data_IF_578066712763
#
_entry.id   IF_578066712763
#
_cell.length_a   1.000
_cell.length_b   1.000
_cell.length_c   1.000
_cell.angle_alpha   90.00
_cell.angle_beta   90.00
_cell.angle_gamma   90.00
#
_symmetry.space_group_name_H-M   'P 1'
#
loop_
_entity.id
_entity.type
_entity.pdbx_description
1 polymer ?
#
# COMPACT_ATOMS: atom_id res chain seq x y z
N UNK A 1 32.86 17.80 50.31
CA UNK A 1 32.21 17.80 48.78
C UNK A 1 32.96 16.79 47.56
N UNK A 2 33.81 16.83 47.68
CA UNK A 2 34.98 16.06 46.70
C UNK A 2 34.65 14.49 46.64
N UNK A 3 34.44 13.82 47.53
CA UNK A 3 34.23 12.46 47.44
C UNK A 3 32.30 12.08 46.90
N UNK A 4 31.49 12.78 47.29
CA UNK A 4 30.55 12.64 46.52
C UNK A 4 30.55 13.00 44.45
N UNK A 5 31.20 13.75 44.42
CA UNK A 5 31.63 14.18 43.29
C UNK A 5 32.10 12.42 42.17
N UNK A 6 32.97 12.09 42.94
CA UNK A 6 33.91 11.05 42.63
C UNK A 6 33.06 9.87 42.68
N UNK A 7 32.27 9.32 43.80
CA UNK A 7 30.98 8.37 43.88
C UNK A 7 29.69 8.80 42.93
N UNK A 8 29.35 9.87 42.33
CA UNK A 8 28.66 9.99 40.93
C UNK A 8 29.43 9.57 39.95
N UNK A 9 30.34 10.42 39.87
CA UNK A 9 31.40 9.88 38.37
C UNK A 9 31.35 8.70 38.12
N UNK A 10 31.85 7.79 39.22
CA UNK A 10 31.91 6.42 39.38
C UNK A 10 30.93 5.41 38.85
N UNK A 11 29.70 6.04 39.53
CA UNK A 11 28.21 5.20 39.32
C UNK A 11 27.78 5.73 37.85
N UNK A 12 28.05 6.57 36.83
CA UNK A 12 27.61 6.98 35.54
C UNK A 12 28.81 6.58 34.75
N UNK A 13 29.83 6.11 34.78
CA UNK A 13 31.06 4.85 34.44
C UNK A 13 30.45 4.02 34.53
N UNK A 14 29.79 2.98 35.64
CA UNK A 14 29.09 1.64 35.48
C UNK A 14 28.23 1.50 34.61
N UNK A 15 26.98 2.93 34.87
CA UNK A 15 25.88 2.79 34.49
C UNK A 15 26.52 2.58 32.72
N UNK A 16 27.22 3.28 32.18
CA UNK A 16 27.79 3.66 30.67
C UNK A 16 28.26 1.93 30.36
N UNK A 17 28.71 1.49 30.68
CA UNK A 17 29.66 0.17 30.34
C UNK A 17 28.88 -0.94 31.12
N UNK A 18 27.69 -0.89 31.73
CA UNK A 18 26.60 -2.02 31.41
C UNK A 18 25.19 -1.56 30.32
N UNK A 19 25.30 -0.36 30.24
CA UNK A 19 24.45 -0.02 28.86
C UNK A 19 25.57 -0.71 27.68
N UNK A 20 26.85 -0.17 27.60
CA UNK A 20 27.91 -0.83 26.15
C UNK A 20 27.77 -2.67 26.12
N UNK A 21 27.79 -2.96 27.50
CA UNK A 21 27.69 -4.62 27.43
C UNK A 21 26.69 -5.30 27.33
N UNK A 22 25.18 -4.38 27.42
CA UNK A 22 23.87 -5.10 27.09
C UNK A 22 23.96 -4.72 25.66
N UNK A 23 24.35 -3.43 24.98
CA UNK A 23 24.22 -3.18 23.03
C UNK A 23 25.49 -4.59 22.57
N UNK A 24 26.50 -4.49 23.09
CA UNK A 24 27.16 -5.70 22.56
C UNK A 24 26.45 -7.14 22.92
N UNK A 25 25.72 -6.97 23.78
CA UNK A 25 25.57 -8.48 23.84
C UNK A 25 23.89 -8.57 22.66
N UNK A 26 23.35 -7.81 22.68
CA UNK A 26 22.26 -6.99 21.50
C UNK A 26 22.85 -7.57 20.64
N UNK A 27 23.98 -6.81 20.18
CA UNK A 27 24.56 -6.56 18.82
C UNK A 27 25.32 -8.08 18.27
N UNK A 28 25.23 -9.04 19.47
CA UNK A 28 25.86 -10.56 19.20
C UNK A 28 24.58 -11.57 19.24
N UNK A 29 23.39 -11.04 19.33
CA UNK A 29 21.96 -11.63 19.46
C UNK A 29 21.68 -11.43 18.13
N UNK A 30 22.56 -10.93 17.26
CA UNK A 30 21.41 -10.44 16.07
C UNK A 30 22.28 -11.24 14.94
N UNK A 31 21.59 -12.62 14.20
CA UNK A 31 21.40 -13.74 13.73
C UNK A 31 21.45 -12.46 12.25
N UNK A 32 22.81 -12.16 11.63
CA UNK A 32 23.05 -12.03 10.19
C UNK A 32 22.62 -13.13 9.00
N UNK A 33 21.54 -13.49 8.96
CA UNK A 33 21.09 -14.50 7.88
C UNK A 33 21.66 -13.88 6.38
N UNK A 34 22.67 -14.38 5.88
CA UNK A 34 23.22 -14.17 4.58
C UNK A 34 22.65 -15.10 4.01
N UNK A 35 21.73 -14.96 2.30
CA UNK A 35 21.43 -16.35 1.58
C UNK A 35 21.60 -17.41 1.67
N UNK A 36 23.00 -17.76 1.99
CA UNK A 36 23.50 -18.73 1.65
C UNK A 36 24.31 -19.31 2.73
N UNK A 37 24.16 -19.04 3.78
CA UNK A 37 24.94 -19.50 5.29
C UNK A 37 24.34 -20.55 5.90
N UNK A 38 24.51 -21.52 5.77
CA UNK A 38 24.21 -23.11 6.51
C UNK A 38 24.15 -22.31 8.11
N UNK A 39 23.15 -22.37 8.57
CA UNK A 39 23.29 -22.09 10.27
C UNK A 39 23.36 -23.13 10.85
N UNK A 40 24.75 -22.32 11.89
CA UNK A 40 25.29 -23.51 12.64
C UNK A 40 23.98 -24.31 13.76
N UNK A 41 23.82 -25.27 14.92
CA UNK A 41 23.20 -26.12 15.31
C UNK A 41 22.47 -24.77 16.49
N UNK A 42 23.61 -24.24 17.18
CA UNK A 42 23.94 -23.09 18.20
C UNK A 42 22.89 -21.66 17.56
N UNK A 43 22.91 -21.58 16.80
CA UNK A 43 22.51 -20.36 16.20
C UNK A 43 20.54 -20.96 15.11
N UNK A 44 20.35 -21.80 15.13
CA UNK A 44 19.23 -22.36 15.19
C UNK A 44 18.58 -22.77 16.41
N UNK A 45 18.77 -23.31 17.38
CA UNK A 45 18.15 -23.32 18.77
C UNK A 45 17.97 -21.88 19.18
N UNK A 46 18.80 -20.43 18.89
CA UNK A 46 18.90 -19.27 19.10
C UNK A 46 17.43 -18.94 18.52
N UNK A 47 17.44 -18.86 17.39
CA UNK A 47 16.00 -18.60 16.17
C UNK A 47 14.95 -19.17 16.45
N UNK A 48 15.17 -20.27 17.02
CA UNK A 48 13.50 -20.80 17.65
C UNK A 48 13.21 -20.47 18.80
N UNK A 49 14.55 -20.06 19.93
CA UNK A 49 13.63 -19.53 21.15
C UNK A 49 13.29 -18.22 20.50
N UNK A 50 13.56 -17.42 19.79
CA UNK A 50 13.79 -15.95 19.39
C UNK A 50 12.15 -16.01 19.20
N UNK A 51 11.70 -17.34 17.99
CA UNK A 51 10.55 -17.27 17.28
C UNK A 51 9.01 -17.81 18.50
N UNK A 52 9.96 -18.53 19.47
CA UNK A 52 8.60 -18.74 20.51
C UNK A 52 8.88 -17.93 21.22
N UNK A 53 9.65 -16.85 21.82
CA UNK A 53 9.52 -15.98 22.28
C UNK A 53 8.05 -14.69 22.11
N UNK A 54 8.95 -14.43 20.55
CA UNK A 54 7.63 -12.94 19.76
C UNK A 54 6.57 -13.88 19.51
N UNK A 55 6.15 -15.07 19.47
CA UNK A 55 4.82 -15.92 19.60
C UNK A 55 3.64 -15.82 20.83
N UNK A 56 4.90 -15.99 21.26
CA UNK A 56 4.47 -15.41 23.14
C UNK A 56 3.98 -14.51 23.59
N UNK A 57 4.70 -13.67 23.08
CA UNK A 57 4.88 -12.06 23.36
C UNK A 57 3.75 -11.51 22.29
N UNK A 58 3.46 -11.92 21.32
CA UNK A 58 2.01 -11.48 20.40
C UNK A 58 3.20 -10.84 19.37
N UNK A 59 4.00 -10.78 19.34
CA UNK A 59 4.83 -10.14 18.09
C UNK A 59 4.54 -10.58 16.91
N UNK A 60 5.01 -11.79 16.58
CA UNK A 60 4.44 -12.48 15.57
C UNK A 60 3.08 -12.87 14.85
N UNK A 61 2.45 -12.57 13.57
CA UNK A 61 0.92 -11.96 13.56
C UNK A 61 0.70 -13.98 13.52
N UNK A 62 -0.63 -14.11 14.14
CA UNK A 62 -1.19 -15.93 14.21
C UNK A 62 -2.31 -15.93 12.87
N UNK A 63 -2.57 -14.76 12.50
CA UNK A 63 -3.99 -14.94 11.77
C UNK A 63 -3.55 -13.98 10.21
N UNK A 64 -4.29 -14.20 9.03
CA UNK A 64 -4.01 -13.01 8.04
C UNK A 64 -4.42 -11.76 8.07
N UNK A 65 -5.10 -11.67 9.17
CA UNK A 65 -5.68 -10.06 9.05
C UNK A 65 -4.59 -9.34 10.53
N UNK A 66 -3.63 -9.88 11.17
CA UNK A 66 -2.60 -9.60 12.05
C UNK A 66 -1.52 -8.93 10.84
N UNK A 67 -1.20 -9.35 10.02
CA UNK A 67 0.28 -9.69 8.86
C UNK A 67 -0.48 -8.06 8.15
N UNK A 68 -1.62 -7.81 8.38
CA UNK A 68 -1.81 -6.46 7.14
C UNK A 68 -1.55 -5.13 8.48
N UNK A 69 -0.35 -4.40 8.28
CA UNK A 69 -0.21 -3.38 8.41
C UNK A 69 -0.85 -2.14 8.84
N UNK A 70 -1.89 -2.17 9.43
CA UNK A 70 -2.66 -0.60 9.53
C UNK A 70 -3.58 -0.98 10.39
N UNK A 71 -4.01 -0.13 11.44
CA UNK A 71 -5.12 -0.12 12.55
C UNK A 71 -6.17 -0.07 11.90
N UNK A 72 -6.23 0.83 11.04
CA UNK A 72 -8.29 1.71 11.58
C UNK A 72 -7.80 1.81 9.33
N UNK A 73 -8.93 2.16 8.90
CA UNK A 73 -9.01 2.47 7.92
C UNK A 73 -10.46 3.10 8.15
N UNK A 74 -10.34 4.47 7.43
CA UNK A 74 -11.52 5.66 7.75
C UNK A 74 -12.58 5.67 6.35
N UNK A 75 -13.79 6.18 6.89
CA UNK A 75 -14.56 6.73 5.59
C UNK A 75 -14.15 7.44 5.01
N UNK A 76 -13.47 8.54 5.29
CA UNK A 76 -12.46 10.16 4.37
C UNK A 76 -11.41 9.45 3.99
N UNK A 77 -10.88 8.45 3.89
CA UNK A 77 -9.68 7.47 3.00
C UNK A 77 -8.63 7.69 3.87
N UNK A 78 -8.49 8.48 5.13
CA UNK A 78 -7.66 8.44 5.75
C UNK A 78 -7.28 7.07 6.41
N UNK A 79 -6.44 6.70 6.36
CA UNK A 79 -5.15 4.85 7.38
C UNK A 79 -5.04 5.21 8.15
N UNK A 80 -5.05 4.88 9.32
CA UNK A 80 -4.06 4.64 10.65
C UNK A 80 -3.06 3.40 10.55
N UNK A 81 -2.07 3.92 10.29
CA UNK A 81 -1.04 2.66 10.08
C UNK A 81 -0.30 2.54 11.41
N UNK A 82 0.25 3.40 12.14
CA UNK A 82 -0.20 3.69 13.59
C UNK A 82 -0.57 4.38 13.95
N UNK A 83 -0.14 4.58 15.61
CA UNK A 83 -0.97 5.99 16.53
C UNK A 83 -0.22 7.03 16.14
N UNK A 84 0.64 7.27 15.26
CA UNK A 84 1.59 8.49 14.93
C UNK A 84 1.61 8.45 13.39
N UNK A 85 1.37 7.43 12.38
CA UNK A 85 1.33 7.10 11.04
C UNK A 85 0.34 7.54 10.12
N UNK A 86 -0.18 8.57 9.52
CA UNK A 86 -1.33 8.71 8.94
C UNK A 86 -1.26 8.51 7.12
N UNK A 87 -2.36 7.97 6.53
CA UNK A 87 -1.91 8.35 5.47
C UNK A 87 -3.05 8.38 4.11
N UNK A 88 -3.37 8.88 3.27
CA UNK A 88 -4.36 9.09 2.15
C UNK A 88 -3.42 8.73 0.74
N UNK A 89 -4.80 8.63 -0.51
CA UNK A 89 -4.33 7.56 -1.36
C UNK A 89 -4.99 8.23 -2.53
N UNK A 90 -4.55 8.75 -3.55
CA UNK A 90 -4.96 9.46 -5.07
C UNK A 90 -4.47 8.09 -5.77
N UNK A 91 -5.33 8.63 -7.05
CA UNK A 91 -5.31 7.39 -8.24
C UNK A 91 -5.13 8.55 -9.42
N UNK A 92 -3.90 8.40 -10.43
CA UNK A 92 -4.59 9.37 -11.05
C UNK A 92 -3.76 8.22 -12.42
N UNK A 93 -3.85 8.78 -13.55
CA UNK A 93 -3.96 8.36 -15.05
C UNK A 93 -2.95 8.87 -15.67
N UNK A 94 -2.55 8.35 -16.75
CA UNK A 94 -1.76 8.57 -17.77
C UNK A 94 -2.03 10.16 -18.42
N UNK A 95 -0.73 10.34 -18.87
CA UNK A 95 -0.60 11.29 -20.18
C UNK A 95 -0.33 11.24 -21.46
N UNK A 96 -1.09 12.04 -22.33
CA UNK A 96 -0.19 11.40 -23.89
C UNK A 96 0.78 12.46 -23.84
N UNK A 97 2.31 12.20 -22.84
CA UNK A 97 3.47 12.66 -23.85
C UNK A 97 4.16 12.61 -24.45
N UNK A 98 3.90 11.26 -25.85
CA UNK A 98 4.54 10.93 -27.03
C UNK A 98 3.51 12.14 -27.76
N UNK A 99 2.73 12.32 -28.02
CA UNK A 99 1.74 12.92 -28.81
C UNK A 99 1.80 14.41 -28.75
N UNK A 100 2.30 14.89 -27.76
CA UNK A 100 2.74 16.72 -27.25
C UNK A 100 3.43 16.97 -28.37
N UNK A 101 3.68 18.18 -28.70
CA UNK A 101 4.65 19.20 -28.95
C UNK A 101 5.93 19.52 -28.62
N UNK A 102 6.86 19.71 -28.72
CA UNK A 102 8.20 19.86 -28.14
C UNK A 102 8.10 20.75 -26.60
N UNK A 103 7.42 21.96 -27.05
CA UNK A 103 7.21 23.10 -26.03
C UNK A 103 6.32 22.41 -24.67
N UNK A 104 5.68 21.54 -25.39
CA UNK A 104 4.59 21.29 -24.31
C UNK A 104 5.44 20.05 -23.63
N UNK A 105 6.55 19.30 -24.14
CA UNK A 105 7.11 17.97 -23.62
C UNK A 105 7.93 18.82 -22.56
N UNK A 106 8.39 20.05 -22.76
CA UNK A 106 9.36 20.85 -21.26
C UNK A 106 8.55 21.52 -20.82
N UNK A 107 7.44 21.70 -20.92
CA UNK A 107 6.40 22.28 -19.76
C UNK A 107 6.01 20.88 -19.11
N UNK A 108 5.71 20.11 -19.34
CA UNK A 108 5.20 18.93 -19.02
C UNK A 108 6.55 18.46 -18.04
N UNK A 109 7.81 18.36 -18.65
CA UNK A 109 8.83 17.79 -18.00
C UNK A 109 9.33 18.94 -16.33
N UNK A 110 9.37 20.23 -16.74
CA UNK A 110 9.27 21.61 -15.64
C UNK A 110 8.19 21.07 -14.69
N UNK A 111 6.99 20.63 -14.71
CA UNK A 111 5.84 20.65 -14.29
C UNK A 111 6.05 19.36 -12.99
N UNK A 112 6.61 18.32 -13.70
CA UNK A 112 7.04 17.25 -12.57
C UNK A 112 8.08 17.11 -12.68
N UNK A 113 9.20 17.94 -12.79
CA UNK A 113 10.25 18.60 -11.49
C UNK A 113 9.46 19.37 -10.75
N UNK A 114 8.63 20.00 -10.58
CA UNK A 114 8.04 20.68 -9.36
C UNK A 114 7.41 20.14 -8.58
N UNK A 115 6.70 19.30 -9.15
CA UNK A 115 5.59 17.86 -8.76
C UNK A 115 6.39 17.03 -7.55
N UNK A 116 7.64 16.96 -7.87
CA UNK A 116 8.40 15.64 -7.79
C UNK A 116 9.64 16.38 -6.30
N UNK A 117 9.39 18.11 -6.53
CA UNK A 117 10.42 18.61 -5.26
C UNK A 117 9.57 19.15 -4.56
N UNK A 118 8.11 19.01 -4.35
CA UNK A 118 6.95 19.78 -3.59
C UNK A 118 6.96 18.74 -2.60
N UNK A 119 7.27 17.27 -2.42
CA UNK A 119 7.44 16.40 -1.46
C UNK A 119 8.88 16.69 -0.40
N UNK A 120 8.90 17.13 0.58
CA UNK A 120 9.80 17.45 1.51
C UNK A 120 9.94 15.94 2.80
N UNK A 121 10.93 15.87 3.39
CA UNK A 121 11.37 15.18 4.51
C UNK A 121 10.24 14.48 5.12
N UNK A 122 9.01 15.82 5.65
CA UNK A 122 7.93 15.32 6.57
C UNK A 122 6.78 14.81 5.69
N UNK A 123 7.07 14.14 4.39
CA UNK A 123 5.96 13.81 3.59
C UNK A 123 6.92 12.25 3.11
N UNK A 124 6.01 11.88 3.28
CA UNK A 124 6.64 10.16 2.82
C UNK A 124 5.71 9.75 1.98
N UNK A 125 5.91 9.14 0.77
CA UNK A 125 5.64 9.38 -0.48
C UNK A 125 5.60 7.96 -0.84
N UNK A 126 5.01 7.34 -1.60
CA UNK A 126 4.72 5.94 -2.37
C UNK A 126 3.94 5.89 -3.60
N UNK A 127 4.74 5.42 -4.53
CA UNK A 127 4.13 5.44 -6.12
C UNK A 127 3.86 3.83 -6.13
N UNK A 128 2.54 3.06 -6.64
CA UNK A 128 2.15 2.41 -7.01
C UNK A 128 1.47 1.90 -8.14
N UNK A 129 1.83 1.05 -8.92
CA UNK A 129 1.50 0.37 -9.92
C UNK A 129 1.41 -0.82 -9.95
N UNK A 130 -0.86 -1.43 -9.77
CA UNK A 130 -0.90 -2.62 -9.86
C UNK A 130 -1.82 -2.63 -11.38
N UNK A 131 -1.17 -3.84 -11.42
CA UNK A 131 -1.87 -4.71 -12.97
C UNK A 131 -2.61 -5.80 -12.68
N UNK A 132 -3.88 -5.26 -13.12
CA UNK A 132 -5.23 -6.78 -12.45
C UNK A 132 -6.03 -6.78 -13.46
N UNK A 133 -6.43 -8.17 -13.42
CA UNK A 133 -7.20 -8.88 -14.54
C UNK A 133 -8.09 -7.43 -15.15
N UNK A 134 -8.75 -7.72 -16.01
CA UNK A 134 -9.42 -6.46 -16.22
C UNK A 134 -10.93 -7.99 -16.20
N UNK A 135 -12.06 -7.31 -15.86
CA UNK A 135 -13.27 -7.62 -15.83
C UNK A 135 -13.82 -7.24 -17.58
N UNK A 136 -13.39 -8.05 -18.22
CA UNK A 136 -13.66 -8.42 -19.51
C UNK A 136 -15.67 -7.94 -19.90
N UNK A 137 -16.08 -8.54 -18.83
CA UNK A 137 -17.62 -7.99 -18.98
C UNK A 137 -17.87 -7.22 -18.59
N UNK A 138 -17.33 -6.33 -17.51
CA UNK A 138 -17.86 -4.94 -17.45
C UNK A 138 -17.27 -3.87 -18.77
N UNK A 139 -16.06 -4.16 -18.93
CA UNK A 139 -15.66 -3.64 -20.19
C UNK A 139 -16.29 -3.55 -21.65
N UNK A 140 -16.46 -5.21 -21.81
CA UNK A 140 -17.76 -5.16 -22.90
C UNK A 140 -18.96 -4.50 -22.81
N UNK A 141 -19.40 -4.62 -21.96
CA UNK A 141 -20.92 -3.46 -21.35
C UNK A 141 -20.66 -2.17 -21.27
N UNK A 142 -19.32 -2.05 -21.39
CA UNK A 142 -19.16 -0.14 -21.37
C UNK A 142 -19.21 0.31 -22.78
N UNK A 143 -19.24 -0.77 -24.00
CA UNK A 143 -18.78 -0.85 -25.28
C UNK A 143 -20.43 -0.99 -25.71
N UNK A 144 -21.08 -1.28 -25.04
CA UNK A 144 -22.35 -0.70 -25.85
C UNK A 144 -22.74 0.63 -26.37
N UNK A 145 -22.85 0.77 -28.05
CA UNK A 145 -23.46 1.65 -28.19
C UNK A 145 -25.08 1.78 -28.38
N UNK A 146 -25.96 2.41 -27.49
CA UNK A 146 -27.52 2.34 -27.45
C UNK A 146 -28.23 2.48 -28.75
N UNK A 147 -28.87 1.64 -28.91
CA UNK A 147 -29.95 2.53 -29.84
C UNK A 147 -30.42 3.34 -30.29
N UNK A 148 -30.36 3.91 -31.74
CA UNK A 148 -31.09 5.37 -31.81
C UNK A 148 -32.48 5.20 -32.91
N UNK A 149 -33.58 6.02 -32.81
CA UNK A 149 -34.34 5.88 -33.39
C UNK A 149 -34.35 5.58 -34.93
N UNK A 150 -33.26 5.21 -35.60
CA UNK A 150 -32.50 5.67 -36.56
C UNK A 150 -32.50 4.28 -37.66
N UNK A 151 -31.98 4.41 -39.27
CA UNK A 151 -32.32 3.30 -39.84
C UNK A 151 -30.60 2.63 -39.65
N UNK A 152 -29.75 3.39 -38.63
CA UNK A 152 -28.07 2.74 -38.63
C UNK A 152 -27.47 2.18 -37.52
N UNK A 153 -28.95 1.61 -36.66
CA UNK A 153 -28.71 0.74 -35.63
C UNK A 153 -27.87 -0.84 -36.10
N UNK A 154 -28.03 -1.21 -37.08
CA UNK A 154 -27.04 -2.41 -37.32
C UNK A 154 -25.82 -1.99 -37.59
N UNK A 155 -24.99 -0.42 -37.96
CA UNK A 155 -24.14 -0.36 -38.78
C UNK A 155 -23.59 -0.24 -36.76
N UNK A 156 -24.13 0.57 -36.07
CA UNK A 156 -23.66 0.78 -34.47
C UNK A 156 -23.05 -0.76 -33.84
N UNK A 157 -24.38 -1.81 -33.86
CA UNK A 157 -23.66 -3.17 -33.74
C UNK A 157 -22.83 -3.67 -34.40
N UNK A 158 -22.30 -3.95 -35.47
CA UNK A 158 -21.16 -3.92 -36.22
C UNK A 158 -20.38 -3.44 -35.73
N UNK A 159 -19.85 -2.02 -35.67
CA UNK A 159 -19.29 -1.03 -34.83
C UNK A 159 -18.47 -1.55 -33.21
N UNK A 160 -19.84 -1.71 -32.39
CA UNK A 160 -19.51 -2.16 -31.21
C UNK A 160 -18.74 -3.89 -31.51
N UNK A 161 -19.02 -4.51 -32.22
CA UNK A 161 -19.13 -6.11 -32.20
C UNK A 161 -17.30 -6.05 -32.15
N UNK A 162 -16.91 -5.23 -33.99
CA UNK A 162 -15.70 -4.46 -34.15
C UNK A 162 -14.88 -4.27 -33.25
N UNK A 163 -15.52 -3.29 -32.27
CA UNK A 163 -14.60 -2.33 -30.93
C UNK A 163 -14.28 -4.36 -30.44
N UNK A 164 -15.72 -4.32 -29.60
CA UNK A 164 -15.34 -5.92 -28.68
C UNK A 164 -14.28 -7.00 -28.73
N UNK A 165 -14.54 -7.35 -30.11
CA UNK A 165 -13.31 -7.90 -30.68
C UNK A 165 -11.66 -7.64 -30.71
N UNK A 166 -11.48 -6.54 -30.93
CA UNK A 166 -10.58 -5.45 -30.88
C UNK A 166 -9.76 -5.90 -29.64
N UNK A 167 -10.29 -5.49 -28.40
CA UNK A 167 -10.44 -5.26 -27.60
C UNK A 167 -9.77 -6.51 -26.70
N UNK A 168 -10.40 -8.04 -26.85
CA UNK A 168 -10.21 -9.51 -27.15
C UNK A 168 -9.19 -9.63 -27.89
N UNK A 169 -8.69 -9.63 -28.81
CA UNK A 169 -7.47 -9.24 -29.63
C UNK A 169 -6.41 -8.55 -28.70
N UNK A 170 -6.22 -7.11 -28.00
CA UNK A 170 -5.13 -6.93 -28.01
C UNK A 170 -4.41 -6.24 -26.62
N UNK A 171 -4.96 -6.56 -26.05
CA UNK A 171 -5.17 -6.67 -24.28
C UNK A 171 -5.13 -8.06 -23.59
N UNK A 172 -3.90 -8.34 -22.67
CA UNK A 172 -3.50 -9.39 -22.21
C UNK A 172 -4.59 -9.67 -21.02
N UNK A 173 -5.82 -8.86 -21.46
CA UNK A 173 -7.24 -8.90 -20.15
C UNK A 173 -6.39 -8.37 -18.67
N UNK A 174 -5.18 -7.79 -19.02
CA UNK A 174 -4.63 -6.63 -17.54
C UNK A 174 -4.89 -5.06 -17.54
N UNK A 175 -5.65 -4.45 -16.53
CA UNK A 175 -5.58 -3.24 -16.86
C UNK A 175 -4.13 -2.50 -15.37
N UNK A 176 -3.46 -1.56 -15.70
CA UNK A 176 -2.62 -0.84 -15.19
C UNK A 176 -2.89 0.06 -14.23
N UNK A 177 -3.29 0.15 -12.62
CA UNK A 177 -3.90 1.26 -11.98
C UNK A 177 -2.83 1.88 -11.31
N UNK A 178 -2.89 3.51 -11.12
CA UNK A 178 -1.74 4.20 -10.82
C UNK A 178 -1.99 4.75 -9.41
N UNK A 179 -0.78 4.72 -8.33
CA UNK A 179 -1.80 5.24 -7.05
C UNK A 179 -0.86 6.01 -6.35
N UNK A 180 -1.05 7.02 -5.62
CA UNK A 180 0.22 7.70 -5.16
C UNK A 180 -0.17 7.70 -3.74
N UNK A 181 0.38 7.24 -2.38
CA UNK A 181 0.10 6.93 -1.54
C UNK A 181 1.15 7.98 -0.69
N UNK A 182 0.22 8.94 0.04
CA UNK A 182 0.80 9.96 0.75
C UNK A 182 1.00 9.44 2.29
N UNK A 183 1.64 10.39 3.42
CA UNK A 183 1.80 9.57 4.73
C UNK A 183 2.36 11.10 5.46
N UNK A 184 1.82 11.30 6.56
CA UNK A 184 2.67 12.36 7.82
C UNK A 184 2.87 11.63 9.25
N UNK A 185 3.44 11.88 9.47
CA UNK A 185 3.90 11.69 11.35
C UNK A 185 2.92 12.80 11.81
N UNK A 186 1.93 12.78 12.78
CA UNK A 186 1.74 13.32 13.77
C UNK A 186 1.42 12.99 14.87
N UNK A 187 0.95 13.51 16.42
CA UNK A 187 0.37 13.37 17.81
C UNK A 187 -0.57 12.60 17.52
N UNK A 188 -1.75 13.04 16.59
CA UNK A 188 -3.37 12.73 17.18
C UNK A 188 -3.64 12.67 15.54
N UNK A 189 -4.60 11.85 15.27
CA UNK A 189 -5.63 12.34 13.86
C UNK A 189 -6.07 13.14 13.56
N UNK A 190 -6.52 14.00 15.08
CA UNK A 190 -7.02 15.40 14.56
C UNK A 190 -6.27 16.51 14.22
N UNK A 191 -4.73 16.30 14.57
CA UNK A 191 -3.78 17.15 13.95
C UNK A 191 -3.73 16.70 12.72
N UNK A 192 -3.51 14.88 12.37
CA UNK A 192 -3.10 14.65 11.21
C UNK A 192 -3.60 15.03 9.85
N UNK A 193 -5.03 15.01 9.99
CA UNK A 193 -6.64 15.23 9.29
C UNK A 193 -6.23 16.36 8.53
N UNK A 194 -5.95 17.46 8.72
CA UNK A 194 -5.86 19.20 8.24
C UNK A 194 -4.70 19.28 7.25
N UNK A 195 -3.74 18.59 7.51
CA UNK A 195 -2.24 18.71 6.78
C UNK A 195 -2.43 17.78 6.27
N UNK A 196 -3.01 16.22 6.06
CA UNK A 196 -3.58 15.64 4.91
C UNK A 196 -4.42 15.90 4.21
N UNK A 197 -5.40 16.67 4.05
CA UNK A 197 -6.27 17.63 3.11
C UNK A 197 -5.80 18.73 2.45
N UNK A 198 -4.70 19.18 3.47
CA UNK A 198 -3.89 20.09 2.65
C UNK A 198 -3.17 19.25 1.31
N UNK A 199 -2.32 18.85 1.93
CA UNK A 199 -1.36 17.73 0.99
C UNK A 199 -1.97 17.24 0.13
N UNK A 200 -3.14 16.75 -0.16
CA UNK A 200 -4.11 15.72 -1.06
C UNK A 200 -4.67 16.84 -1.96
N UNK A 201 -4.82 18.38 -1.40
CA UNK A 201 -5.31 19.60 -2.57
C UNK A 201 -4.02 19.85 -3.26
N UNK A 202 -2.98 20.37 -2.85
CA UNK A 202 -1.67 20.39 -3.57
C UNK A 202 -1.31 19.40 -4.52
N UNK A 203 -1.31 17.99 -4.55
CA UNK A 203 -1.34 17.15 -4.99
C UNK A 203 -2.45 17.00 -6.32
N UNK A 204 -3.14 17.29 -5.83
CA UNK A 204 -4.56 17.21 -7.04
C UNK A 204 -3.89 18.71 -7.87
N UNK A 205 -4.02 19.84 -7.47
CA UNK A 205 -3.37 20.90 -8.04
C UNK A 205 -2.57 20.47 -9.20
N UNK A 206 -1.06 19.97 -8.14
CA UNK A 206 0.46 19.33 -9.40
C UNK A 206 -0.08 18.67 -10.77
N UNK A 207 -1.25 17.37 -10.24
CA UNK A 207 -1.59 16.93 -10.80
C UNK A 207 -2.85 17.45 -12.42
N UNK A 208 -3.35 18.44 -11.68
CA UNK A 208 -4.07 19.48 -12.63
C UNK A 208 -2.89 20.41 -13.82
N UNK A 209 -2.02 20.57 -12.99
CA UNK A 209 -1.41 21.53 -13.95
C UNK A 209 0.09 20.57 -14.83
N UNK A 210 0.21 19.22 -13.98
CA UNK A 210 0.57 18.39 -15.46
C UNK A 210 -0.63 18.02 -16.42
N UNK A 211 -1.72 18.49 -16.89
CA UNK A 211 -2.68 17.61 -17.20
C UNK A 211 -3.06 16.30 -16.93
N UNK A 212 -2.78 15.87 -16.03
CA UNK A 212 -3.22 14.47 -15.30
C UNK A 212 -4.30 14.25 -15.10
N UNK A 213 -5.16 13.71 -14.98
CA UNK A 213 -6.41 13.16 -14.57
C UNK A 213 -6.12 12.24 -13.19
N UNK A 214 -6.56 13.15 -11.64
CA UNK A 214 -6.77 12.29 -10.58
C UNK A 214 -7.51 12.57 -9.69
N UNK A 215 -7.76 11.54 -8.44
CA UNK A 215 -9.00 11.76 -7.97
C UNK A 215 -8.37 11.25 -6.47
N UNK A 216 -8.97 11.82 -5.60
CA UNK A 216 -8.53 11.26 -3.69
C UNK A 216 -9.66 10.17 -3.92
N UNK A 217 -9.09 8.89 -3.21
CA UNK A 217 -9.76 7.41 -2.98
C UNK A 217 -10.31 7.74 -1.21
N UNK A 218 -12.11 7.24 -1.32
CA UNK A 218 -12.34 7.24 0.05
C UNK A 218 -11.96 5.92 0.61
N UNK A 219 -12.04 5.49 1.95
CA UNK A 219 -12.14 4.51 2.96
C UNK A 219 -12.45 3.02 2.20
N UNK A 220 -13.20 3.36 1.52
CA UNK A 220 -14.10 1.83 0.63
C UNK A 220 -13.20 1.65 -0.63
N UNK A 221 -12.63 2.78 -1.33
CA UNK A 221 -12.18 2.38 -2.35
C UNK A 221 -10.72 2.05 -2.26
N UNK A 222 -10.23 2.52 -1.10
CA UNK A 222 -8.50 1.59 -0.88
C UNK A 222 -9.35 0.32 -0.15
N UNK A 223 -10.22 0.23 0.01
CA UNK A 223 -10.31 -1.11 1.10
C UNK A 223 -10.68 -2.26 -0.26
N UNK A 224 -10.97 -2.40 -1.51
CA UNK A 224 -11.91 -2.53 -2.49
C UNK A 224 -10.17 -2.86 -2.88
N UNK A 225 -9.23 -1.68 -3.32
CA UNK A 225 -7.80 -1.93 -3.84
C UNK A 225 -7.02 -3.01 -3.04
N UNK A 226 -7.03 -2.78 -1.52
CA UNK A 226 -6.45 -3.89 -0.74
C UNK A 226 -6.92 -4.98 -0.87
N UNK A 227 -8.19 -5.52 -1.21
CA UNK A 227 -8.90 -7.17 -1.28
C UNK A 227 -8.67 -7.58 -2.70
N UNK A 228 -8.43 -6.54 -3.43
CA UNK A 228 -8.27 -7.02 -4.83
C UNK A 228 -6.55 -7.55 -4.66
N UNK A 229 -5.87 -6.76 -4.09
CA UNK A 229 -4.28 -7.23 -3.86
C UNK A 229 -4.09 -8.62 -3.29
N UNK A 230 -5.31 -8.88 -2.59
CA UNK A 230 -4.70 -10.23 -1.23
C UNK A 230 -5.35 -11.39 -2.12
N UNK A 231 -6.52 -11.12 -3.38
CA UNK A 231 -7.29 -11.79 -3.74
C UNK A 231 -7.15 -11.95 -5.13
N UNK A 232 -5.74 -12.41 -5.38
CA UNK A 232 -5.08 -11.90 -7.38
C UNK A 232 -5.98 -12.97 -8.12
N UNK A 233 -6.89 -14.17 -7.85
CA UNK A 233 -7.46 -14.82 -8.73
C UNK A 233 -8.51 -14.47 -9.77
N UNK A 234 -8.85 -12.85 -8.89
CA UNK A 234 -10.04 -12.28 -9.65
C UNK A 234 -11.25 -12.75 -9.24
N UNK A 235 -12.59 -12.43 -9.15
CA UNK A 235 -13.93 -13.09 -9.21
C UNK A 235 -14.79 -12.80 -7.91
N UNK A 236 -13.75 -12.06 -6.46
CA UNK A 236 -14.30 -12.12 -5.30
C UNK A 236 -14.74 -10.55 -5.33
N UNK A 237 -16.07 -10.62 -5.39
CA UNK A 237 -16.28 -8.70 -4.86
C UNK A 237 -16.21 -7.95 -3.41
N UNK A 238 -15.52 -7.17 -3.16
CA UNK A 238 -15.38 -6.88 -1.91
C UNK A 238 -16.88 -6.85 -1.28
N UNK A 239 -17.22 -7.52 -0.15
CA UNK A 239 -18.38 -7.69 0.48
C UNK A 239 -18.08 -6.53 1.98
N UNK A 240 -18.12 -5.38 1.78
CA UNK A 240 -17.94 -4.37 3.08
C UNK A 240 -19.03 -3.87 3.57
N UNK A 241 -19.24 -3.21 4.51
CA UNK A 241 -19.95 -2.20 5.15
C UNK A 241 -20.12 -1.43 6.34
N UNK A 242 -19.81 -0.32 6.26
CA UNK A 242 -19.56 -0.17 7.55
C UNK A 242 -20.24 -0.25 8.60
N UNK A 243 -21.79 0.15 8.33
CA UNK A 243 -22.67 -0.70 9.19
C UNK A 243 -22.21 -2.29 9.92
N UNK A 244 -21.90 -2.46 9.15
CA UNK A 244 -21.77 -4.33 9.70
C UNK A 244 -20.28 -4.29 10.55
N UNK A 245 -19.55 -3.52 10.43
CA UNK A 245 -18.35 -3.59 11.41
C UNK A 245 -18.60 -2.78 12.64
N UNK A 246 -19.52 -2.05 12.80
CA UNK A 246 -20.24 -1.65 14.10
C UNK A 246 -21.24 -2.48 14.86
N UNK A 247 -21.84 -3.11 14.10
CA UNK A 247 -22.73 -3.86 14.59
C UNK A 247 -21.69 -5.85 14.59
N UNK A 248 -21.12 -6.09 14.59
CA UNK A 248 -20.16 -7.52 14.04
C UNK A 248 -19.21 -7.21 15.41
N UNK A 249 -18.38 -6.01 15.57
CA UNK A 249 -16.91 -6.01 16.16
C UNK A 249 -16.26 -6.45 15.33
N UNK A 250 -16.80 -6.95 14.01
CA UNK A 250 -15.39 -7.07 12.70
C UNK A 250 -14.76 -5.77 12.48
N UNK A 251 -13.10 -5.84 12.13
CA UNK A 251 -12.92 -4.91 11.55
C UNK A 251 -12.32 -5.02 10.10
N UNK A 252 -12.21 -3.62 9.59
CA UNK A 252 -12.25 -3.98 8.06
C UNK A 252 -11.25 -5.11 7.44
N UNK A 253 -10.42 -5.05 7.99
CA UNK A 253 -9.01 -6.37 8.09
C UNK A 253 -9.68 -7.86 7.49
N UNK A 254 -10.87 -8.13 8.63
CA UNK A 254 -11.62 -9.63 8.28
C UNK A 254 -12.64 -9.47 7.08
N UNK A 255 -12.72 -8.27 6.39
CA UNK A 255 -13.34 -8.44 5.07
C UNK A 255 -12.30 -8.30 3.71
N UNK A 256 -10.99 -7.97 4.09
CA UNK A 256 -10.19 -7.98 3.42
C UNK A 256 -9.07 -9.67 2.99
N UNK A 257 -8.72 -9.41 4.71
CA UNK A 257 -7.83 -10.54 4.01
C UNK A 257 -8.14 -12.17 3.52
N UNK A 258 -6.92 -12.59 3.01
CA UNK A 258 -7.17 -13.77 2.39
C UNK A 258 -7.52 -14.51 3.58
N UNK A 259 -8.12 -15.64 3.37
CA UNK A 259 -8.10 -17.02 4.21
C UNK A 259 -6.78 -17.70 5.03
N UNK A 260 -5.31 -17.53 4.53
CA UNK A 260 -4.25 -18.00 4.74
C UNK A 260 -3.12 -17.28 3.91
N UNK A 261 -2.19 -16.75 4.61
CA UNK A 261 -0.38 -16.27 3.68
C UNK A 261 0.48 -17.70 4.11
N UNK A 262 0.81 -18.27 3.01
CA UNK A 262 1.98 -19.42 3.33
C UNK A 262 2.60 -19.04 2.57
N UNK A 263 4.25 -19.02 3.06
CA UNK A 263 5.77 -19.08 2.92
C UNK A 263 6.53 -20.56 3.29
N UNK A 264 5.99 -20.98 2.65
CA UNK A 264 6.60 -22.48 2.98
C UNK A 264 8.13 -22.83 2.28
N UNK A 265 8.64 -22.39 1.49
CA UNK A 265 9.55 -22.01 0.27
C UNK A 265 10.16 -20.43 -0.04
N UNK A 266 11.51 -20.81 0.36
CA UNK A 266 11.99 -18.90 -0.49
C UNK A 266 11.74 -19.05 -1.42
N UNK A 267 11.64 -19.80 -2.45
CA UNK A 267 11.03 -18.62 -3.80
C UNK A 267 9.64 -18.91 -4.01
N UNK A 268 9.09 -19.34 -2.96
CA UNK A 268 7.04 -19.77 -3.34
C UNK A 268 6.56 -19.04 -2.63
N UNK A 269 5.36 -18.36 -2.65
CA UNK A 269 4.35 -18.02 -1.33
C UNK A 269 2.99 -18.45 -2.05
N UNK A 270 2.19 -18.58 -1.37
CA UNK A 270 0.73 -18.72 -1.56
C UNK A 270 0.16 -17.62 -0.46
N UNK A 271 -1.04 -17.11 -1.85
CA UNK A 271 -1.93 -16.11 -0.84
C UNK A 271 -3.43 -16.71 -0.93
N UNK A 272 -3.62 -17.26 -0.19
CA UNK A 272 -5.07 -18.35 -0.01
C UNK A 272 -4.86 -19.44 -0.72
N UNK A 273 -5.52 -19.68 -1.88
CA UNK A 273 -5.47 -20.56 -3.13
C UNK A 273 -4.31 -20.28 -4.15
N UNK A 274 -3.95 -18.73 -4.36
CA UNK A 274 -2.97 -18.59 -5.67
C UNK A 274 -1.57 -18.60 -4.78
N UNK A 275 -1.28 -19.12 -6.11
CA UNK A 275 0.64 -19.54 -5.67
C UNK A 275 1.20 -18.16 -6.82
N UNK A 276 2.40 -17.64 -5.83
CA UNK A 276 3.22 -16.46 -6.08
C UNK A 276 4.80 -17.48 -5.89
#
# INVERSE_FOLDING_TARGET
MKNQQQAKQAKRLEAGKKQLAAEKAEARSTIRLTPDAKLSGADKRRLVASITKAKKDGRIPRTAQQTIPYQEMRRDGICVVNPHYFTKQIQFYDINYQLAQNEDKNQIFENYCDFLNYFDSSIRVQLSFLNQRADMEERTRSIHIADQAEAFNSIREEYSDMLKNQLAKGNNGLTKTKYITFGIEADSLKAAKPRLERIEADILANFKALGVKARSLDGYERLVILHQMFHPAGGQKLRFSWDATYKTGLTSKDFIAPDSFTFSHKQRFQIGKTYG
#
